data_IF_726230676720
#
_entry.id   IF_726230676720
#
_cell.length_a   1.000
_cell.length_b   1.000
_cell.length_c   1.000
_cell.angle_alpha   90.00
_cell.angle_beta   90.00
_cell.angle_gamma   90.00
#
_symmetry.space_group_name_H-M   'P 1'
#
loop_
_entity.id
_entity.type
_entity.pdbx_description
1 polymer ?
#
# COMPACT_ATOMS: atom_id res chain seq x y z
N UNK A 1 24.96 11.12 -6.38
CA UNK A 1 22.69 10.85 -6.46
C UNK A 1 22.26 11.24 -5.97
N UNK A 2 21.29 11.71 -6.62
CA UNK A 2 20.82 12.58 -6.25
C UNK A 2 19.53 12.29 -4.58
N UNK A 3 19.60 11.96 -3.55
CA UNK A 3 18.65 11.78 -3.11
C UNK A 3 17.46 13.02 -2.62
N UNK A 4 16.41 12.82 -3.34
CA UNK A 4 15.45 13.81 -3.16
C UNK A 4 15.17 12.97 -1.93
N UNK A 5 15.19 14.02 -0.34
CA UNK A 5 14.82 13.86 0.76
C UNK A 5 12.89 13.85 0.41
N UNK A 6 12.16 12.49 0.26
CA UNK A 6 10.57 12.76 0.11
C UNK A 6 10.17 13.18 1.64
N UNK A 7 9.25 14.40 1.31
CA UNK A 7 8.58 15.20 2.36
C UNK A 7 7.92 14.46 3.04
N UNK A 8 7.23 14.46 4.47
CA UNK A 8 6.88 13.90 5.55
C UNK A 8 5.60 14.56 5.14
N UNK A 9 4.29 13.95 5.14
CA UNK A 9 2.92 14.46 5.28
C UNK A 9 2.60 14.44 3.26
N UNK A 10 3.80 14.53 2.67
CA UNK A 10 3.23 14.24 1.25
C UNK A 10 3.29 13.05 0.62
N UNK A 11 1.87 12.72 -0.22
CA UNK A 11 1.57 11.60 -0.74
C UNK A 11 2.73 11.65 -2.14
N UNK A 12 3.47 10.26 -2.24
CA UNK A 12 3.66 9.64 -3.45
C UNK A 12 3.37 8.84 -4.14
N UNK A 13 3.82 8.83 -5.12
CA UNK A 13 3.11 7.45 -6.11
C UNK A 13 4.54 6.42 -6.29
N UNK A 14 3.83 5.25 -5.90
CA UNK A 14 4.39 3.81 -6.56
C UNK A 14 4.51 3.51 -7.50
N UNK A 15 5.38 3.48 -8.39
CA UNK A 15 5.64 3.58 -9.55
C UNK A 15 5.00 2.46 -11.26
N UNK A 16 3.27 2.75 -10.67
CA UNK A 16 2.21 3.18 -11.61
C UNK A 16 0.79 2.17 -11.36
N UNK A 17 -0.27 2.65 -11.42
CA UNK A 17 -1.61 2.30 -11.14
C UNK A 17 -2.28 2.72 -9.57
N UNK A 18 -2.23 4.00 -9.76
CA UNK A 18 -2.59 3.84 -8.53
C UNK A 18 -2.39 3.61 -6.79
N UNK A 19 -1.65 3.12 -6.99
CA UNK A 19 -0.71 2.84 -5.00
C UNK A 19 0.05 4.37 -5.08
N UNK A 20 -0.11 5.00 -3.50
CA UNK A 20 0.28 5.87 -3.06
C UNK A 20 1.20 5.49 -1.77
N UNK A 21 2.37 6.62 -1.26
CA UNK A 21 2.50 6.17 0.10
C UNK A 21 2.49 7.39 0.45
N UNK A 22 2.98 7.71 2.41
CA UNK A 22 3.05 8.56 2.40
C UNK A 22 3.92 8.53 3.84
N UNK A 23 4.97 9.62 4.37
CA UNK A 23 5.23 9.11 5.82
C UNK A 23 4.55 10.28 6.54
N UNK A 24 4.08 10.31 7.84
CA UNK A 24 3.64 11.37 9.06
C UNK A 24 4.09 10.92 10.25
N UNK A 25 5.42 11.46 10.75
CA UNK A 25 6.34 11.18 11.68
C UNK A 25 6.71 10.07 11.60
N UNK A 26 6.61 9.13 12.35
CA UNK A 26 6.81 7.61 12.53
C UNK A 26 6.46 6.64 11.69
N UNK A 27 4.98 6.96 11.30
CA UNK A 27 4.07 5.81 10.85
C UNK A 27 4.00 6.21 8.74
N UNK A 28 4.25 5.30 8.70
CA UNK A 28 4.09 5.38 6.72
C UNK A 28 3.00 4.55 6.19
N UNK A 29 2.13 5.38 5.84
CA UNK A 29 0.89 4.52 5.33
C UNK A 29 0.83 4.37 3.44
N UNK A 30 0.30 3.53 3.09
CA UNK A 30 0.51 2.86 1.99
C UNK A 30 -1.41 2.81 1.47
N UNK A 31 -1.73 3.65 0.73
CA UNK A 31 -2.84 3.65 0.08
C UNK A 31 -2.84 2.65 -1.68
N UNK A 32 -3.62 2.67 -1.83
CA UNK A 32 -4.14 1.95 -3.34
C UNK A 32 -5.78 2.74 -3.46
N UNK A 33 -5.77 3.30 -4.85
CA UNK A 33 -6.65 4.26 -5.19
C UNK A 33 -6.99 3.66 -6.60
N UNK A 34 -8.30 3.10 -6.58
CA UNK A 34 -8.95 2.57 -8.01
C UNK A 34 -8.22 1.89 -8.95
N UNK A 35 -7.17 0.49 -8.24
CA UNK A 35 -6.12 0.11 -8.36
C UNK A 35 -6.69 -1.31 -9.27
N UNK A 36 -6.63 -1.72 -10.63
CA UNK A 36 -7.56 -2.21 -11.04
C UNK A 36 -6.69 -3.62 -10.77
N UNK A 37 -7.00 -5.15 -10.16
CA UNK A 37 -6.23 -6.07 -10.62
C UNK A 37 -6.88 -7.72 -11.12
N UNK A 38 -6.51 -8.29 -12.07
CA UNK A 38 -6.68 -9.30 -12.60
C UNK A 38 -5.37 -9.70 -13.19
N UNK A 39 -5.61 -10.90 -11.49
CA UNK A 39 -4.23 -11.90 -11.89
C UNK A 39 -4.31 -12.96 -11.09
N UNK A 40 -3.59 -14.49 -11.76
CA UNK A 40 -3.68 -15.17 -11.08
C UNK A 40 -2.00 -15.49 -10.67
N UNK A 41 -1.42 -14.37 -10.46
CA UNK A 41 -0.33 -13.97 -10.16
C UNK A 41 -0.35 -12.73 -8.64
N UNK A 42 0.74 -12.99 -8.23
CA UNK A 42 1.23 -11.53 -7.19
C UNK A 42 1.79 -10.71 -8.22
N UNK A 43 1.34 -9.32 -7.88
CA UNK A 43 1.44 -8.11 -9.14
C UNK A 43 2.38 -6.84 -7.74
N UNK A 44 3.50 -7.13 -8.27
CA UNK A 44 4.39 -5.91 -7.69
C UNK A 44 3.58 -4.52 -8.19
N UNK A 45 3.13 -3.51 -6.91
CA UNK A 45 2.90 -1.88 -7.10
C UNK A 45 3.86 -1.53 -7.37
N UNK A 46 5.19 -2.31 -6.58
CA UNK A 46 6.61 -1.08 -6.59
C UNK A 46 7.43 -1.52 -5.43
N UNK A 47 8.51 -0.44 -5.37
CA UNK A 47 9.06 -0.28 -3.89
C UNK A 47 9.48 0.62 -3.15
N UNK A 48 8.94 0.59 -2.02
CA UNK A 48 9.64 1.68 -0.83
C UNK A 48 10.66 1.99 -0.92
N UNK A 49 11.20 3.57 -0.63
CA UNK A 49 12.50 3.94 -0.32
C UNK A 49 12.94 3.84 1.03
N UNK A 50 14.27 3.16 1.31
CA UNK A 50 14.82 2.71 2.23
C UNK A 50 14.24 3.31 3.72
N UNK A 51 13.57 4.57 3.97
CA UNK A 51 13.44 5.54 5.36
C UNK A 51 11.25 5.24 5.54
N UNK A 52 11.03 4.70 4.20
CA UNK A 52 9.96 4.17 3.84
C UNK A 52 9.30 2.52 4.48
N UNK A 53 10.06 2.03 5.02
CA UNK A 53 10.26 0.40 4.76
C UNK A 53 9.68 -0.04 6.05
N UNK A 54 8.66 -0.91 6.61
CA UNK A 54 8.53 -1.45 7.47
C UNK A 54 9.88 -2.75 8.20
N UNK A 55 9.81 -2.48 9.60
CA UNK A 55 10.48 -3.68 10.26
C UNK A 55 10.59 -5.58 9.69
N UNK A 56 8.91 -5.41 9.60
CA UNK A 56 8.20 -6.78 9.41
C UNK A 56 7.86 -7.02 8.09
N UNK A 57 7.36 -8.20 7.85
CA UNK A 57 6.32 -8.31 6.33
C UNK A 57 4.65 -7.41 7.19
N UNK A 58 4.08 -6.76 6.05
CA UNK A 58 2.51 -6.03 6.75
C UNK A 58 1.89 -6.53 5.82
N UNK A 59 0.50 -6.89 6.54
CA UNK A 59 -0.52 -7.15 5.51
C UNK A 59 -1.74 -6.32 6.17
N UNK A 60 -2.69 -6.30 5.36
CA UNK A 60 -3.97 -5.44 5.42
C UNK A 60 -4.46 -6.65 5.73
N UNK A 61 -5.63 -6.65 6.58
CA UNK A 61 -5.97 -8.19 6.60
C UNK A 61 -7.75 -7.32 6.99
N UNK A 62 -8.11 -7.98 5.92
CA UNK A 62 -9.32 -8.04 5.22
C UNK A 62 -11.02 -8.23 6.22
N UNK A 63 -10.49 -8.52 7.41
CA UNK A 63 -11.71 -8.80 8.40
C UNK A 63 -11.21 -7.50 9.71
N UNK A 64 -9.89 -7.24 9.93
CA UNK A 64 -10.09 -6.06 11.17
C UNK A 64 -10.00 -4.50 10.40
N UNK A 65 -9.30 -4.85 9.30
CA UNK A 65 -9.24 -3.46 8.70
C UNK A 65 -10.73 -2.82 7.75
N UNK A 66 -11.39 -3.86 7.82
CA UNK A 66 -12.97 -3.09 7.34
C UNK A 66 -13.61 -1.93 7.92
N UNK A 67 -13.32 -2.12 9.36
CA UNK A 67 -13.98 -0.69 10.34
C UNK A 67 -13.14 0.27 10.19
N UNK A 68 -11.53 0.41 9.85
CA UNK A 68 -10.58 1.28 9.79
C UNK A 68 -10.82 1.73 8.45
N UNK A 69 -11.09 1.02 7.63
CA UNK A 69 -11.61 1.69 5.92
C UNK A 69 -13.04 1.67 5.97
N UNK A 70 -13.93 2.27 7.38
CA UNK A 70 -15.62 2.67 7.22
C UNK A 70 -16.19 3.50 6.41
N UNK A 71 -15.54 3.96 5.15
CA UNK A 71 -16.00 4.71 4.04
C UNK A 71 -16.00 4.97 2.87
N UNK A 72 -14.45 3.88 2.22
CA UNK A 72 -14.37 4.25 1.45
C UNK A 72 -14.57 3.52 -0.35
N UNK A 73 -15.59 2.14 0.00
CA UNK A 73 -15.95 1.60 -0.51
C UNK A 73 -17.39 0.67 -0.83
N UNK A 74 -18.47 1.53 -0.76
CA UNK A 74 -19.79 0.80 -0.83
C UNK A 74 -20.32 0.10 -2.22
N UNK A 75 -18.31 -0.35 -2.73
CA UNK A 75 -18.86 -1.16 -4.32
C UNK A 75 -17.47 -1.50 -4.81
N UNK A 76 -16.77 -1.33 -4.21
CA UNK A 76 -15.05 -2.47 -4.74
C UNK A 76 -14.83 -3.35 -3.53
N UNK A 77 -14.32 -4.36 -3.93
CA UNK A 77 -13.59 -5.22 -3.05
C UNK A 77 -12.37 -5.12 -2.21
N UNK A 78 -12.42 -5.09 -1.13
CA UNK A 78 -11.79 -5.05 -0.09
C UNK A 78 -10.25 -5.55 0.21
N UNK A 79 -8.95 -5.20 -0.74
CA UNK A 79 -7.80 -5.83 -1.44
C UNK A 79 -6.70 -5.87 -0.06
N UNK A 80 -6.26 -7.25 -0.38
CA UNK A 80 -5.04 -7.45 0.78
C UNK A 80 -4.04 -7.01 0.14
N UNK A 81 -3.16 -5.76 0.75
CA UNK A 81 -1.93 -4.83 0.57
C UNK A 81 -0.55 -5.73 1.35
N UNK A 82 -0.02 -6.71 0.49
CA UNK A 82 1.65 -7.11 1.34
C UNK A 82 2.51 -5.87 1.04
N UNK A 83 3.60 -5.44 2.46
CA UNK A 83 4.30 -4.80 2.28
C UNK A 83 6.09 -6.00 2.86
N UNK A 84 6.39 -5.98 2.17
CA UNK A 84 7.60 -6.73 2.64
C UNK A 84 8.62 -5.49 3.45
N UNK A 85 9.51 -6.33 3.83
CA UNK A 85 10.63 -5.72 4.74
C UNK A 85 11.61 -4.90 3.51
N UNK A 86 12.12 -5.84 2.71
CA UNK A 86 12.28 -5.05 1.53
C UNK A 86 12.19 -3.64 0.98
N UNK A 87 10.38 -3.69 1.72
CA UNK A 87 10.14 -2.58 0.54
C UNK A 87 8.81 -2.58 -0.38
N UNK A 88 8.68 -3.87 -0.89
CA UNK A 88 8.37 -4.40 -1.95
C UNK A 88 6.68 -4.52 -1.23
N UNK A 89 5.90 -3.59 -2.14
CA UNK A 89 4.19 -3.38 -2.06
C UNK A 89 3.92 -4.64 -3.26
N UNK A 90 3.14 -5.10 -2.79
CA UNK A 90 2.21 -6.34 -3.58
C UNK A 90 0.69 -6.49 -3.38
N UNK A 91 0.17 -6.58 -4.13
CA UNK A 91 -1.06 -7.13 -4.51
C UNK A 91 -1.09 -8.38 -4.90
N UNK A 92 -1.83 -9.19 -4.16
CA UNK A 92 -1.88 -11.12 -4.14
C UNK A 92 -2.39 -11.63 -5.76
N UNK A 93 -2.21 -12.86 -5.94
CA UNK A 93 -3.48 -12.85 -6.53
C UNK A 93 -4.60 -13.56 -5.97
N UNK A 94 -5.38 -13.68 -6.94
CA UNK A 94 -6.96 -13.99 -6.44
C UNK A 94 -7.54 -13.19 -6.27
N UNK A 95 -7.49 -11.74 -6.78
CA UNK A 95 -8.19 -10.54 -6.17
C UNK A 95 -8.58 -10.47 -7.33
N UNK A 96 -9.98 -9.83 -7.89
CA UNK A 96 -10.19 -8.86 -9.20
C UNK A 96 -11.48 -8.45 -9.27
N UNK A 97 -11.30 -7.49 -9.65
CA UNK A 97 -11.94 -5.99 -9.79
C UNK A 97 -11.26 -4.52 -9.18
N UNK A 98 -11.83 -3.77 -9.30
CA UNK A 98 -11.05 -2.34 -8.94
C UNK A 98 -11.16 -2.16 -7.39
N UNK A 99 -10.05 -2.41 -6.70
CA UNK A 99 -9.68 -1.71 -5.46
C UNK A 99 -9.29 -1.00 -4.82
N UNK A 100 -9.73 -0.55 -3.95
CA UNK A 100 -9.51 0.73 -2.84
C UNK A 100 -8.96 0.29 -1.49
N UNK A 101 -7.78 0.44 -0.83
CA UNK A 101 -7.35 0.10 0.61
C UNK A 101 -6.17 1.04 1.23
N UNK A 102 -5.70 0.71 2.14
CA UNK A 102 -4.73 1.14 3.21
C UNK A 102 -4.29 0.68 3.84
N UNK A 103 -2.78 0.24 4.74
CA UNK A 103 -2.43 -0.22 5.24
C UNK A 103 -1.42 1.24 5.61
N UNK A 104 -1.01 0.79 7.13
CA UNK A 104 -0.31 1.86 8.35
C UNK A 104 0.52 1.37 9.18
N UNK A 105 1.97 1.46 9.12
CA UNK A 105 2.77 0.54 9.45
C UNK A 105 4.25 1.72 10.21
N UNK A 106 4.43 1.31 11.27
CA UNK A 106 5.65 2.20 11.72
C UNK A 106 7.17 2.52 10.62
N UNK A 107 7.91 3.33 10.08
CA UNK A 107 8.80 3.45 9.54
C UNK A 107 10.06 2.91 10.29
N UNK A 108 10.71 1.83 9.63
CA UNK A 108 12.44 1.84 9.82
C UNK A 108 13.16 3.21 10.35
#
# INVERSE_FOLDING_TARGET
SVSHELGDGQWHTLLENGAFYMRTGAAVTVQLYNVTAYSDKDRSLGTLPAGYRPSDSISSNAGADRAAMGLVASGYDISYVRVSPGGEVVLPKGVSGPMTGQVSFPAL
#
